data_IF_156632708521
#
_entry.id   IF_156632708521
#
_cell.length_a   1.000
_cell.length_b   1.000
_cell.length_c   1.000
_cell.angle_alpha   90.00
_cell.angle_beta   90.00
_cell.angle_gamma   90.00
#
_symmetry.space_group_name_H-M   'P 1'
#
loop_
_entity.id
_entity.type
_entity.pdbx_description
1 polymer ?
#
# COMPACT_ATOMS: atom_id res chain seq x y z
N UNK A 1 0.65 -20.36 17.06
CA UNK A 1 -0.05 -19.05 17.36
C UNK A 1 0.05 -18.40 15.91
N UNK A 2 -1.26 -18.13 14.66
CA UNK A 2 -1.43 -18.03 13.38
C UNK A 2 -1.23 -16.37 13.63
N UNK A 3 -0.11 -15.77 13.15
CA UNK A 3 0.22 -14.96 12.58
C UNK A 3 -0.27 -14.10 11.30
N UNK A 4 -1.87 -13.43 12.04
CA UNK A 4 -2.43 -12.86 10.79
C UNK A 4 -1.84 -11.85 10.27
N UNK A 5 -1.37 -11.70 8.98
CA UNK A 5 -0.17 -11.03 8.40
C UNK A 5 -1.10 -9.63 8.22
N UNK A 6 -0.92 -8.41 8.40
CA UNK A 6 -1.02 -7.10 7.91
C UNK A 6 -0.30 -6.70 6.68
N UNK A 7 -0.96 -6.11 5.93
CA UNK A 7 -0.57 -5.41 4.13
C UNK A 7 -0.76 -4.10 4.05
N UNK A 8 -0.29 -2.78 3.99
CA UNK A 8 -0.71 -1.57 3.95
C UNK A 8 -0.20 -1.39 2.20
N UNK A 9 -0.98 -1.32 1.42
CA UNK A 9 -0.82 -1.12 -0.23
C UNK A 9 -1.10 0.72 -0.19
N UNK A 10 -0.27 1.01 -0.62
CA UNK A 10 -0.06 2.58 -1.44
C UNK A 10 0.21 2.50 -2.36
N UNK A 11 -1.16 3.23 -3.06
CA UNK A 11 -1.80 3.66 -4.78
C UNK A 11 -0.76 4.61 -4.97
N UNK A 12 -0.04 4.50 -5.83
CA UNK A 12 0.89 5.96 -6.28
C UNK A 12 0.84 6.25 -7.81
N UNK A 13 1.67 7.26 -8.16
CA UNK A 13 1.88 7.75 -9.18
C UNK A 13 3.12 8.36 -9.48
N UNK A 14 4.04 8.20 -10.42
CA UNK A 14 5.54 8.64 -10.88
C UNK A 14 5.16 10.27 -11.11
N UNK A 15 4.17 11.02 -11.65
CA UNK A 15 3.93 12.01 -11.84
C UNK A 15 3.09 12.52 -10.80
N UNK A 16 2.99 12.14 -9.63
CA UNK A 16 1.91 12.84 -8.50
C UNK A 16 3.18 13.39 -7.51
N UNK A 17 3.74 14.95 -7.51
CA UNK A 17 4.55 15.53 -6.57
C UNK A 17 4.24 15.59 -5.35
N UNK A 18 2.68 15.36 -4.63
CA UNK A 18 2.78 14.93 -3.30
C UNK A 18 3.33 13.23 -2.73
N UNK A 19 3.32 12.44 -3.66
CA UNK A 19 3.72 10.81 -3.55
C UNK A 19 4.84 11.06 -2.98
N UNK A 20 5.81 11.52 -3.91
CA UNK A 20 7.19 11.06 -3.49
C UNK A 20 7.48 12.04 -1.36
N UNK A 21 6.82 13.33 -1.67
CA UNK A 21 7.06 13.09 0.24
C UNK A 21 6.53 12.79 1.14
N UNK A 22 5.80 11.39 0.60
CA UNK A 22 5.24 10.16 1.44
C UNK A 22 6.17 9.56 1.61
N UNK A 23 6.83 8.87 1.10
CA UNK A 23 8.38 7.66 1.02
C UNK A 23 9.01 7.71 1.74
N UNK A 24 9.56 8.66 2.04
CA UNK A 24 10.57 8.60 3.40
C UNK A 24 9.58 8.33 4.68
N UNK A 25 8.38 8.92 4.67
CA UNK A 25 7.18 7.92 5.94
C UNK A 25 7.11 6.84 6.05
N UNK A 26 7.11 6.44 4.82
CA UNK A 26 6.40 4.62 4.33
C UNK A 26 7.76 3.83 4.89
N UNK A 27 9.17 4.68 4.30
CA UNK A 27 10.08 3.66 4.52
C UNK A 27 10.67 3.73 5.97
N UNK A 28 10.06 5.25 6.72
CA UNK A 28 10.73 4.80 7.92
C UNK A 28 9.54 3.86 8.71
N UNK A 29 8.21 3.67 8.35
CA UNK A 29 7.64 3.27 8.94
C UNK A 29 7.31 1.22 8.45
N UNK A 30 7.93 1.08 7.07
CA UNK A 30 8.33 -0.46 6.95
C UNK A 30 9.55 -0.83 7.66
N UNK A 31 10.24 -0.02 7.72
CA UNK A 31 11.34 0.14 9.11
C UNK A 31 11.40 -0.32 10.41
N UNK A 32 10.16 0.40 10.93
CA UNK A 32 9.78 0.44 12.12
C UNK A 32 8.78 -1.05 12.72
N UNK A 33 7.70 -1.19 11.65
CA UNK A 33 6.84 -2.40 11.70
C UNK A 33 7.06 -3.16 10.84
N UNK A 34 7.68 -4.12 11.30
CA UNK A 34 8.53 -5.34 10.63
C UNK A 34 7.05 -6.73 10.60
N UNK A 35 6.37 -6.55 10.86
CA UNK A 35 5.03 -7.23 11.04
C UNK A 35 3.88 -7.07 10.18
N UNK A 36 4.03 -5.89 9.32
CA UNK A 36 3.57 -4.94 8.72
C UNK A 36 4.20 -5.27 7.09
N UNK A 37 3.57 -5.73 5.83
CA UNK A 37 3.96 -5.61 4.99
C UNK A 37 3.42 -4.19 4.11
N UNK A 38 4.27 -3.71 3.52
CA UNK A 38 4.20 -2.54 2.76
C UNK A 38 4.27 -2.71 0.88
N UNK A 39 3.62 -2.50 0.25
CA UNK A 39 3.15 -2.45 -0.58
C UNK A 39 2.79 -0.86 -1.77
N UNK A 40 4.06 -0.94 -2.80
CA UNK A 40 3.61 0.07 -3.99
C UNK A 40 2.68 0.08 -5.07
N UNK A 41 2.18 -0.04 -5.40
CA UNK A 41 1.12 0.21 -6.59
C UNK A 41 0.61 1.19 -7.29
N UNK A 42 1.57 1.17 -7.92
CA UNK A 42 2.13 2.28 -9.88
C UNK A 42 0.70 2.19 -10.58
N UNK A 43 -0.55 3.25 -10.48
CA UNK A 43 -1.77 3.16 -10.87
C UNK A 43 -1.32 2.77 -11.87
N UNK A 44 -0.54 3.44 -13.23
CA UNK A 44 -0.40 3.65 -14.26
C UNK A 44 -0.15 2.37 -15.22
N UNK A 45 0.65 1.74 -14.10
CA UNK A 45 1.45 0.05 -14.06
C UNK A 45 0.44 -1.05 -13.75
N UNK A 46 -0.88 -0.48 -12.91
CA UNK A 46 -1.67 -1.78 -12.32
C UNK A 46 -2.68 -1.09 -12.43
N UNK A 47 -3.20 -1.09 -13.47
CA UNK A 47 -4.83 -0.25 -14.21
C UNK A 47 -5.74 -0.90 -13.03
N UNK A 48 -5.72 -1.78 -13.81
CA UNK A 48 -6.54 -3.43 -13.30
C UNK A 48 -7.01 -3.52 -12.27
N UNK A 49 -5.91 -3.27 -11.36
CA UNK A 49 -5.44 -3.68 -9.56
C UNK A 49 -6.57 -1.90 -9.20
N UNK A 50 -6.34 -0.87 -9.48
CA UNK A 50 -6.43 0.03 -8.88
C UNK A 50 -8.41 0.10 -8.95
N UNK A 51 -8.42 0.14 -10.08
CA UNK A 51 -10.14 -0.15 -10.68
C UNK A 51 -10.86 -0.77 -9.46
N UNK A 52 -9.84 -2.41 -9.36
CA UNK A 52 -10.57 -3.47 -8.64
C UNK A 52 -11.05 -2.92 -7.08
N UNK A 53 -9.75 -1.95 -6.65
CA UNK A 53 -10.15 -1.61 -5.00
C UNK A 53 -10.57 -0.07 -4.80
N UNK A 54 -10.82 0.46 -6.58
CA UNK A 54 -11.79 1.56 -6.74
C UNK A 54 -11.17 3.11 -6.32
N UNK A 55 -9.90 3.05 -6.50
CA UNK A 55 -8.98 4.17 -6.35
C UNK A 55 -9.22 5.19 -7.17
N UNK A 56 -9.64 6.48 -6.44
CA UNK A 56 -10.01 7.44 -7.44
C UNK A 56 -9.01 8.97 -7.39
N UNK A 57 -7.90 9.02 -6.32
CA UNK A 57 -6.89 9.79 -6.42
C UNK A 57 -5.47 9.18 -5.49
N UNK A 58 -4.36 9.52 -5.78
CA UNK A 58 -3.25 9.50 -5.44
C UNK A 58 -2.44 10.23 -4.60
N UNK A 59 -1.94 9.89 -3.45
CA UNK A 59 -2.19 9.08 -2.89
C UNK A 59 -2.98 8.32 -1.93
N UNK A 60 -3.13 7.18 -2.22
CA UNK A 60 -4.49 6.60 -1.68
C UNK A 60 -3.79 4.69 -0.56
N UNK A 61 -4.10 4.99 0.34
CA UNK A 61 -3.67 3.82 1.26
C UNK A 61 -4.86 2.88 2.08
N UNK A 62 -3.94 1.70 1.80
CA UNK A 62 -5.54 0.61 1.59
C UNK A 62 -4.50 -0.43 3.03
N UNK A 63 -5.27 -0.11 4.09
CA UNK A 63 -4.57 -1.11 5.28
C UNK A 63 -5.93 -2.52 4.94
N UNK A 64 -4.86 -3.99 4.80
CA UNK A 64 -5.70 -5.01 4.60
C UNK A 64 -4.85 -5.79 5.74
N UNK A 65 -5.94 -6.85 6.40
CA UNK A 65 -5.31 -8.36 7.79
C UNK A 65 -6.16 -9.08 6.73
N UNK A 66 -4.85 -10.05 6.47
CA UNK A 66 -4.90 -11.38 5.46
C UNK A 66 -5.57 -11.85 6.96
N UNK A 67 -6.92 -12.50 6.73
CA UNK A 67 -7.33 -13.77 7.53
C UNK A 67 -7.34 -15.23 7.06
N UNK A 68 -6.35 -16.00 8.09
CA UNK A 68 -5.70 -17.03 7.14
C UNK A 68 -7.07 -17.94 7.34
N UNK A 69 -7.76 -18.08 6.36
CA UNK A 69 -9.27 -19.15 6.51
C UNK A 69 -9.63 -20.13 7.03
N UNK A 70 -10.36 -20.83 7.30
CA UNK A 70 -10.58 -21.94 7.86
C UNK A 70 -10.28 -23.17 7.39
#
# INVERSE_FOLDING_TARGET
MKISKMVVIDFTATWFGPCKNMDPNINDFAAKYTDVEFVKIDVDKLVDVALEYEVQAMSTFVLMKEREGH
#
